data_IF_706952149780
#
_entry.id   IF_706952149780
#
_cell.length_a   1.000
_cell.length_b   1.000
_cell.length_c   1.000
_cell.angle_alpha   90.00
_cell.angle_beta   90.00
_cell.angle_gamma   90.00
#
_symmetry.space_group_name_H-M   'P 1'
#
loop_
_entity.id
_entity.type
_entity.pdbx_description
1 polymer ?
#
# COMPACT_ATOMS: atom_id res chain seq x y z
N UNK A 1 -61.71 -2.86 -16.56
CA UNK A 1 -62.33 -3.86 -17.14
C UNK A 1 -62.65 -3.43 -19.14
N UNK A 2 -62.24 -4.37 -20.16
CA UNK A 2 -61.92 -4.60 -21.09
C UNK A 2 -63.06 -3.67 -22.06
N UNK A 3 -62.96 -3.42 -23.33
CA UNK A 3 -63.20 -4.03 -25.00
C UNK A 3 -63.04 -3.19 -25.80
N UNK A 4 -61.46 -3.23 -26.54
CA UNK A 4 -61.57 -4.02 -27.52
C UNK A 4 -62.03 -4.13 -28.87
N UNK A 5 -61.59 -3.46 -29.69
CA UNK A 5 -61.76 -3.78 -31.46
C UNK A 5 -61.17 -2.22 -32.01
N UNK A 6 -60.12 -2.26 -32.69
CA UNK A 6 -59.80 -3.37 -33.97
C UNK A 6 -58.67 -2.44 -34.37
N UNK A 7 -57.54 -3.53 -35.25
CA UNK A 7 -57.47 -4.51 -35.82
C UNK A 7 -55.95 -5.11 -35.88
N UNK A 8 -55.47 -6.37 -35.37
CA UNK A 8 -53.74 -6.65 -35.81
C UNK A 8 -54.09 -7.29 -37.14
N UNK A 9 -52.79 -7.45 -37.09
CA UNK A 9 -51.73 -8.21 -37.84
C UNK A 9 -51.59 -7.96 -39.47
N UNK A 10 -50.35 -8.37 -39.81
CA UNK A 10 -49.35 -9.24 -40.53
C UNK A 10 -49.79 -9.27 -42.06
N UNK A 11 -48.34 -9.07 -42.84
CA UNK A 11 -47.68 -9.59 -43.93
C UNK A 11 -48.51 -10.41 -44.70
N UNK A 12 -48.50 -10.23 -45.96
CA UNK A 12 -47.56 -11.43 -47.20
C UNK A 12 -47.58 -10.11 -48.03
N UNK A 13 -45.96 -10.62 -49.08
CA UNK A 13 -46.10 -9.86 -50.42
C UNK A 13 -46.93 -11.09 -51.66
N UNK A 14 -47.24 -10.20 -52.55
CA UNK A 14 -48.13 -10.79 -53.74
C UNK A 14 -48.06 -10.03 -54.83
N UNK A 15 -47.18 -10.73 -56.14
CA UNK A 15 -47.07 -9.65 -57.37
C UNK A 15 -48.38 -9.41 -57.58
N UNK A 16 -48.39 -8.30 -58.99
CA UNK A 16 -49.10 -8.43 -60.03
C UNK A 16 -48.65 -7.10 -60.40
N UNK A 17 -48.25 -5.80 -61.02
CA UNK A 17 -48.04 -6.42 -62.92
C UNK A 17 -48.98 -4.98 -63.04
N UNK A 18 -47.77 -4.07 -63.90
CA UNK A 18 -47.56 -3.56 -64.80
C UNK A 18 -48.58 -2.26 -65.19
N UNK A 19 -48.25 -1.05 -65.43
CA UNK A 19 -48.36 -0.32 -66.80
C UNK A 19 -47.39 1.06 -66.54
N UNK A 20 -46.06 0.87 -66.87
CA UNK A 20 -45.79 1.43 -68.21
C UNK A 20 -46.40 2.85 -68.24
N UNK A 21 -45.48 3.86 -67.82
CA UNK A 21 -44.78 5.13 -68.79
C UNK A 21 -42.96 4.93 -68.94
N UNK A 22 -42.91 4.24 -69.47
CA UNK A 22 -40.95 4.20 -69.72
C UNK A 22 -40.52 5.67 -69.69
N UNK A 23 -40.02 6.25 -68.48
CA UNK A 23 -39.02 6.72 -69.11
C UNK A 23 -37.49 6.16 -68.58
N UNK A 24 -36.59 5.51 -69.66
CA UNK A 24 -35.54 5.29 -69.92
C UNK A 24 -34.78 6.33 -68.73
N UNK A 25 -34.16 5.34 -67.56
CA UNK A 25 -33.04 6.03 -66.83
C UNK A 25 -31.90 5.76 -66.90
N UNK A 26 -31.36 7.00 -68.09
CA UNK A 26 -30.04 6.73 -68.57
C UNK A 26 -29.01 6.75 -67.45
N UNK A 27 -29.48 6.97 -66.37
CA UNK A 27 -28.20 7.22 -64.94
C UNK A 27 -28.12 5.77 -64.61
N UNK A 28 -28.27 4.48 -64.94
CA UNK A 28 -27.89 3.15 -64.57
C UNK A 28 -26.42 2.52 -66.01
N UNK A 29 -26.71 3.59 -67.21
CA UNK A 29 -25.97 3.68 -68.03
C UNK A 29 -24.60 4.51 -68.12
N UNK A 30 -24.78 5.39 -66.79
CA UNK A 30 -23.67 5.70 -66.63
C UNK A 30 -22.94 4.46 -65.26
N UNK A 31 -21.80 3.94 -65.97
CA UNK A 31 -20.92 3.29 -65.39
C UNK A 31 -19.73 4.79 -65.59
N UNK A 32 -20.26 5.79 -64.91
CA UNK A 32 -18.73 6.25 -64.24
C UNK A 32 -17.80 4.94 -63.68
N UNK A 33 -16.44 4.79 -64.19
CA UNK A 33 -15.46 4.12 -63.89
C UNK A 33 -15.51 4.25 -62.26
N UNK A 34 -15.80 3.55 -61.63
CA UNK A 34 -15.43 4.34 -60.48
C UNK A 34 -14.32 4.41 -60.18
N UNK A 35 -14.13 5.94 -60.07
CA UNK A 35 -12.84 5.92 -59.67
C UNK A 35 -11.86 5.80 -58.58
N UNK A 36 -11.57 4.29 -58.45
CA UNK A 36 -11.11 4.42 -57.05
C UNK A 36 -10.16 4.91 -57.15
N UNK A 37 -10.06 5.69 -55.86
CA UNK A 37 -9.41 6.64 -55.75
C UNK A 37 -7.88 6.16 -55.41
N UNK A 38 -6.71 6.28 -56.68
CA UNK A 38 -5.40 5.91 -57.15
C UNK A 38 -4.85 5.42 -55.77
N UNK A 39 -5.20 4.27 -55.01
CA UNK A 39 -4.57 3.75 -54.09
C UNK A 39 -2.88 3.79 -54.53
N UNK A 40 -1.91 4.87 -54.26
CA UNK A 40 -0.22 4.80 -54.52
C UNK A 40 0.11 3.63 -54.67
N UNK A 41 0.53 2.97 -55.00
CA UNK A 41 1.37 1.74 -54.96
C UNK A 41 2.86 2.20 -54.36
N UNK A 42 3.49 1.75 -53.06
CA UNK A 42 4.37 2.46 -52.06
C UNK A 42 5.66 0.96 -52.27
N UNK A 43 6.76 1.52 -52.40
CA UNK A 43 7.98 0.37 -52.39
C UNK A 43 8.60 1.31 -50.86
N UNK A 44 9.37 0.31 -50.27
CA UNK A 44 10.00 0.59 -48.95
C UNK A 44 11.35 0.16 -49.51
N UNK A 45 12.48 0.71 -48.89
CA UNK A 45 14.09 0.57 -48.79
C UNK A 45 14.27 -0.36 -47.67
N UNK A 46 15.00 -1.60 -47.88
CA UNK A 46 15.16 -2.17 -46.19
C UNK A 46 16.62 -1.67 -46.12
N UNK A 47 17.22 -1.08 -45.11
CA UNK A 47 18.68 -1.47 -44.63
C UNK A 47 19.30 -1.84 -43.53
N UNK A 48 20.03 -1.99 -43.48
CA UNK A 48 21.06 -2.86 -42.29
C UNK A 48 20.21 -1.79 -40.93
N UNK A 49 19.56 -0.93 -40.44
CA UNK A 49 18.95 -0.37 -39.60
C UNK A 49 17.59 -0.18 -39.40
N UNK A 50 16.67 0.02 -40.62
CA UNK A 50 15.44 -0.03 -41.11
C UNK A 50 14.97 -0.99 -41.88
N UNK A 51 13.97 -1.96 -41.29
CA UNK A 51 12.92 -3.30 -42.13
C UNK A 51 11.51 -2.83 -41.59
N UNK A 52 10.86 -2.72 -43.22
CA UNK A 52 9.55 -2.21 -42.32
C UNK A 52 8.94 -4.18 -41.56
N UNK A 53 9.22 -5.07 -41.75
CA UNK A 53 9.30 -6.30 -40.69
C UNK A 53 10.14 -6.90 -39.91
N UNK A 54 10.73 -5.50 -39.40
CA UNK A 54 11.25 -5.59 -37.61
C UNK A 54 10.25 -5.22 -36.74
N UNK A 55 9.80 -6.47 -36.03
CA UNK A 55 9.36 -5.89 -34.89
C UNK A 55 9.68 -4.67 -34.03
N UNK A 56 9.02 -3.29 -33.70
CA UNK A 56 9.60 -2.26 -32.99
C UNK A 56 9.27 -3.13 -31.57
N UNK A 57 10.30 -2.40 -30.93
CA UNK A 57 10.62 -2.52 -29.32
C UNK A 57 9.40 -2.28 -28.64
N UNK A 58 8.56 -1.05 -28.95
CA UNK A 58 7.68 -0.88 -28.19
C UNK A 58 6.95 -1.74 -28.53
N UNK A 59 6.33 -2.68 -29.45
CA UNK A 59 5.09 -3.34 -29.58
C UNK A 59 5.48 -4.74 -28.85
N UNK A 60 7.35 -5.09 -28.31
CA UNK A 60 7.57 -6.03 -27.97
C UNK A 60 6.94 -6.04 -26.29
N UNK A 61 7.56 -4.56 -25.66
CA UNK A 61 7.23 -4.41 -24.25
C UNK A 61 5.71 -4.34 -23.67
N UNK A 62 4.90 -3.89 -24.99
CA UNK A 62 3.72 -3.37 -24.73
C UNK A 62 2.68 -5.48 -24.85
N UNK A 63 3.73 -6.29 -25.22
CA UNK A 63 2.88 -7.93 -25.37
C UNK A 63 3.60 -8.53 -24.36
N UNK A 64 4.90 -8.06 -24.10
CA UNK A 64 5.67 -8.59 -22.43
C UNK A 64 4.96 -8.34 -21.25
N UNK A 65 4.61 -6.84 -21.29
CA UNK A 65 3.67 -6.46 -20.08
C UNK A 65 2.60 -7.35 -20.02
N UNK A 66 1.92 -7.37 -21.10
CA UNK A 66 0.38 -8.23 -21.36
C UNK A 66 0.75 -9.22 -20.54
N UNK A 67 1.63 -9.81 -21.25
CA UNK A 67 1.58 -11.37 -20.70
C UNK A 67 2.13 -11.62 -19.51
N UNK A 68 3.07 -10.79 -18.75
CA UNK A 68 3.38 -10.70 -17.63
C UNK A 68 1.83 -10.48 -16.62
N UNK A 69 1.39 -9.56 -16.83
CA UNK A 69 -0.11 -8.88 -16.02
C UNK A 69 -0.82 -9.71 -15.90
N UNK A 70 -1.17 -10.43 -16.89
CA UNK A 70 -2.02 -11.93 -17.13
C UNK A 70 -1.78 -13.19 -16.42
N UNK A 71 -0.38 -13.31 -15.87
CA UNK A 71 0.33 -14.34 -15.65
C UNK A 71 0.37 -14.23 -14.29
N UNK A 72 0.67 -12.73 -13.74
CA UNK A 72 0.72 -12.52 -12.02
C UNK A 72 -0.53 -12.76 -11.28
N UNK A 73 -0.02 -13.08 -10.39
CA UNK A 73 -0.95 -13.01 -8.79
C UNK A 73 -1.43 -11.50 -8.44
N UNK A 74 -2.73 -11.12 -8.37
CA UNK A 74 -2.77 -10.18 -7.85
C UNK A 74 -2.56 -9.96 -6.65
N UNK A 75 -2.26 -10.96 -5.93
CA UNK A 75 -2.29 -10.57 -4.65
C UNK A 75 -0.96 -10.92 -3.88
N UNK A 76 -0.51 -11.56 -4.80
CA UNK A 76 1.19 -11.52 -4.34
C UNK A 76 2.26 -10.39 -5.21
N UNK A 77 1.85 -9.97 -6.03
CA UNK A 77 2.52 -8.50 -6.48
C UNK A 77 2.32 -7.55 -6.12
N UNK A 78 3.30 -6.82 -5.44
CA UNK A 78 3.27 -5.98 -5.12
C UNK A 78 3.59 -4.29 -5.44
N UNK A 79 3.53 -4.77 -6.95
CA UNK A 79 3.37 -3.85 -7.98
C UNK A 79 2.07 -3.73 -8.83
N UNK A 80 1.28 -4.24 -8.92
CA UNK A 80 0.34 -5.14 -9.67
C UNK A 80 -0.70 -4.18 -10.20
N UNK A 81 -0.92 -3.19 -9.66
CA UNK A 81 -1.51 -1.75 -9.91
C UNK A 81 -0.71 -1.11 -10.54
N UNK A 82 0.04 -0.87 -10.36
CA UNK A 82 1.86 -0.09 -11.30
C UNK A 82 1.67 -0.78 -12.58
N UNK A 83 1.53 -2.17 -12.55
CA UNK A 83 1.85 -3.12 -13.93
C UNK A 83 0.59 -2.83 -14.86
N UNK A 84 -0.37 -2.45 -14.36
CA UNK A 84 -1.85 -2.39 -14.77
C UNK A 84 -1.44 -0.81 -15.45
N UNK A 85 -1.34 0.27 -14.36
CA UNK A 85 -1.03 1.45 -15.23
C UNK A 85 0.35 1.81 -16.03
N UNK A 86 0.77 1.08 -16.09
CA UNK A 86 2.26 1.03 -17.32
C UNK A 86 1.29 0.21 -18.70
N UNK A 87 0.79 -0.96 -18.34
CA UNK A 87 0.57 -1.25 -19.51
C UNK A 87 -0.99 -0.40 -20.22
N UNK A 88 -1.50 0.38 -19.45
CA UNK A 88 -2.62 1.69 -20.18
C UNK A 88 -2.01 2.55 -21.13
N UNK A 89 -1.03 2.69 -19.99
CA UNK A 89 0.31 3.71 -20.89
C UNK A 89 0.72 3.31 -22.17
N UNK A 90 1.21 2.16 -22.15
CA UNK A 90 2.01 1.39 -23.59
C UNK A 90 0.33 1.02 -24.50
N UNK A 91 -0.45 0.65 -24.27
CA UNK A 91 -1.27 0.99 -25.00
C UNK A 91 -1.96 2.38 -25.85
N UNK A 92 -2.31 3.38 -24.58
CA UNK A 92 -2.08 4.73 -25.07
C UNK A 92 -1.30 5.07 -26.06
N UNK A 93 0.06 4.78 -26.25
CA UNK A 93 1.24 4.70 -27.23
C UNK A 93 1.45 4.52 -28.32
N UNK A 94 0.40 3.66 -28.63
CA UNK A 94 0.04 2.78 -29.91
C UNK A 94 -0.46 3.52 -30.52
N UNK A 95 -1.58 5.26 -30.45
CA UNK A 95 -2.42 5.36 -30.93
C UNK A 95 -3.29 5.05 -32.29
N UNK A 96 -3.73 3.61 -31.65
CA UNK A 96 -4.53 2.58 -32.31
C UNK A 96 -5.85 2.66 -31.69
N UNK A 97 -6.81 2.77 -32.52
CA UNK A 97 -8.40 2.75 -32.11
C UNK A 97 -8.81 1.26 -31.24
N UNK A 98 -8.40 0.66 -31.86
CA UNK A 98 -8.51 -0.98 -31.11
C UNK A 98 -7.89 -0.77 -29.77
N UNK A 99 -7.54 -0.33 -29.40
CA UNK A 99 -6.54 0.10 -28.21
C UNK A 99 -7.47 0.18 -26.74
N UNK A 100 -8.53 0.62 -26.85
CA UNK A 100 -9.52 1.57 -26.35
C UNK A 100 -10.06 -0.08 -25.56
N UNK A 101 -10.49 -0.80 -25.91
CA UNK A 101 -11.10 -1.90 -25.33
C UNK A 101 -10.10 -2.72 -24.31
N UNK A 102 -9.04 -2.77 -24.93
CA UNK A 102 -7.98 -3.50 -23.80
C UNK A 102 -7.59 -1.76 -22.97
N UNK A 103 -7.64 -0.47 -22.85
CA UNK A 103 -7.42 0.32 -22.03
C UNK A 103 -8.67 0.04 -21.38
N UNK A 104 -10.23 -0.04 -21.35
CA UNK A 104 -11.42 0.06 -20.20
C UNK A 104 -10.98 -1.07 -19.74
N UNK A 105 -11.01 -2.25 -20.45
CA UNK A 105 -11.02 -3.41 -19.57
C UNK A 105 -9.63 -3.58 -18.27
N UNK A 106 -8.74 -2.75 -18.87
CA UNK A 106 -7.69 -2.56 -17.45
C UNK A 106 -8.15 -1.66 -16.57
N UNK A 107 -8.83 -0.28 -17.15
CA UNK A 107 -9.00 0.39 -16.03
C UNK A 107 -10.25 -0.20 -14.79
N UNK A 108 -10.87 -1.18 -15.69
CA UNK A 108 -12.00 -1.79 -14.57
C UNK A 108 -11.19 -2.94 -13.89
N UNK A 109 -9.97 -3.38 -14.34
CA UNK A 109 -9.10 -4.11 -13.59
C UNK A 109 -8.57 -3.39 -12.67
N UNK A 110 -8.07 -2.13 -12.48
CA UNK A 110 -7.62 -1.48 -11.59
C UNK A 110 -8.96 -0.78 -10.32
N UNK A 111 -9.98 -0.88 -10.93
CA UNK A 111 -11.06 -0.51 -10.24
C UNK A 111 -11.23 -1.90 -9.39
N UNK A 112 -11.36 -3.26 -9.59
CA UNK A 112 -11.75 -4.12 -8.98
C UNK A 112 -10.57 -4.29 -8.16
N UNK A 113 -9.59 -4.47 -8.46
CA UNK A 113 -8.00 -4.85 -7.55
C UNK A 113 -8.12 -3.60 -6.48
N UNK A 114 -8.58 -2.18 -6.71
CA UNK A 114 -8.88 -1.73 -5.32
C UNK A 114 -9.65 -1.36 -4.54
N UNK A 115 -10.87 -2.50 -5.03
CA UNK A 115 -12.04 -3.04 -4.53
C UNK A 115 -11.67 -4.24 -3.53
N UNK A 116 -11.42 -5.21 -4.32
CA UNK A 116 -10.51 -6.26 -3.18
C UNK A 116 -9.42 -6.03 -2.02
N UNK A 117 -8.65 -5.04 -2.59
CA UNK A 117 -7.49 -4.52 -1.85
C UNK A 117 -7.95 -4.29 -0.39
N UNK A 118 -9.26 -3.37 -0.46
CA UNK A 118 -10.23 -3.04 0.28
C UNK A 118 -10.63 -4.06 1.47
N UNK A 119 -11.15 -5.44 1.39
CA UNK A 119 -11.69 -6.98 1.75
C UNK A 119 -10.54 -6.96 2.33
N UNK A 120 -9.66 -7.39 1.23
CA UNK A 120 -8.40 -8.03 2.13
C UNK A 120 -7.62 -7.42 3.43
N UNK A 121 -7.89 -6.27 3.04
CA UNK A 121 -7.04 -5.32 4.50
C UNK A 121 -7.98 -5.39 5.41
N UNK A 122 -9.52 -5.45 5.22
CA UNK A 122 -10.64 -5.57 6.46
C UNK A 122 -9.97 -7.44 6.67
N UNK A 123 -9.86 -8.26 6.45
CA UNK A 123 -9.65 -9.39 6.62
C UNK A 123 -8.28 -10.08 7.13
N UNK A 124 -7.77 -9.29 6.59
CA UNK A 124 -5.82 -9.07 7.73
C UNK A 124 -6.05 -8.39 8.87
N UNK A 125 -7.01 -7.40 8.78
CA UNK A 125 -6.75 -6.58 9.88
C UNK A 125 -7.61 -7.44 11.05
N UNK A 126 -8.92 -8.38 10.81
CA UNK A 126 -9.16 -8.76 11.89
C UNK A 126 -8.70 -9.91 12.34
N UNK A 127 -7.68 -11.01 11.57
CA UNK A 127 -7.08 -12.21 11.49
C UNK A 127 -5.92 -11.18 12.80
N UNK A 128 -5.42 -10.26 11.98
CA UNK A 128 -4.35 -9.16 12.93
C UNK A 128 -4.47 -9.32 14.16
N UNK A 129 -5.84 -8.79 14.49
CA UNK A 129 -6.94 -9.02 15.80
C UNK A 129 -6.37 -10.36 16.64
N UNK A 130 -7.23 -10.94 16.36
CA UNK A 130 -7.64 -12.12 16.88
C UNK A 130 -5.75 -12.87 17.33
N UNK A 131 -5.00 -13.24 16.50
CA UNK A 131 -3.74 -13.26 16.55
C UNK A 131 -3.24 -12.57 17.65
N UNK A 132 -3.03 -11.32 17.47
CA UNK A 132 -2.78 -10.53 18.44
C UNK A 132 -2.87 -10.66 20.33
N UNK A 133 -4.75 -10.82 19.93
CA UNK A 133 -5.46 -11.14 21.22
C UNK A 133 -4.34 -12.66 21.95
N UNK A 134 -4.52 -13.23 20.86
CA UNK A 134 -3.79 -14.50 21.29
C UNK A 134 -2.40 -14.97 21.78
N UNK A 135 -1.37 -14.04 21.01
CA UNK A 135 -0.22 -13.56 21.88
C UNK A 135 -0.14 -13.22 22.84
N UNK A 136 -0.77 -11.63 22.88
CA UNK A 136 -1.04 -11.38 24.30
C UNK A 136 -1.57 -12.01 25.43
N UNK A 137 -2.40 -13.07 25.28
CA UNK A 137 -2.80 -13.72 26.67
C UNK A 137 -1.77 -14.88 26.53
N UNK A 138 -0.91 -15.46 25.77
CA UNK A 138 -0.02 -16.80 26.22
C UNK A 138 1.52 -15.94 26.49
N UNK A 139 1.85 -14.82 26.15
CA UNK A 139 2.88 -14.14 26.47
C UNK A 139 2.52 -13.87 27.88
N UNK A 140 1.45 -12.62 28.31
CA UNK A 140 1.09 -12.90 29.72
C UNK A 140 1.08 -14.04 30.50
N UNK A 141 0.63 -14.81 30.36
CA UNK A 141 0.31 -16.18 31.06
C UNK A 141 2.11 -16.81 31.08
N UNK A 142 3.08 -16.93 30.38
CA UNK A 142 4.27 -17.14 30.22
C UNK A 142 5.19 -16.37 31.11
N UNK A 143 4.46 -15.55 30.92
CA UNK A 143 5.45 -13.98 31.68
C UNK A 143 5.19 -13.99 33.32
N UNK A 144 3.73 -14.32 33.63
CA UNK A 144 3.53 -14.72 35.08
C UNK A 144 4.13 -15.84 35.90
N UNK A 145 4.58 -17.09 35.18
CA UNK A 145 4.89 -18.53 35.13
C UNK A 145 6.46 -17.94 35.26
N UNK A 146 7.18 -17.30 34.43
CA UNK A 146 8.39 -16.77 34.38
C UNK A 146 8.73 -16.39 35.57
N UNK A 147 7.81 -14.86 36.05
CA UNK A 147 8.12 -14.05 37.23
C UNK A 147 8.27 -15.30 38.23
N UNK A 148 6.70 -15.90 38.49
CA UNK A 148 6.98 -17.04 40.22
C UNK A 148 7.78 -18.30 39.86
N UNK A 149 8.25 -18.46 39.15
CA UNK A 149 10.31 -19.16 38.76
C UNK A 149 11.06 -18.48 39.43
N UNK A 150 11.50 -17.66 38.77
CA UNK A 150 12.56 -16.34 39.50
C UNK A 150 12.19 -16.11 40.97
N UNK A 151 10.78 -15.35 41.43
CA UNK A 151 10.44 -15.59 42.86
C UNK A 151 10.95 -16.34 43.63
N UNK A 152 10.47 -17.92 43.13
CA UNK A 152 10.65 -19.31 44.36
C UNK A 152 11.91 -19.23 44.14
N UNK A 153 13.12 -18.83 42.78
CA UNK A 153 14.91 -18.94 43.27
C UNK A 153 15.60 -17.27 44.14
N UNK A 154 14.43 -16.89 44.90
CA UNK A 154 14.71 -16.09 45.94
C UNK A 154 15.08 -16.65 46.96
N UNK A 155 16.17 -16.16 47.78
CA UNK A 155 16.21 -16.36 49.02
C UNK A 155 15.42 -15.55 49.72
N UNK A 156 14.68 -16.32 50.53
CA UNK A 156 13.61 -15.89 51.58
C UNK A 156 14.43 -14.32 52.75
N UNK A 157 15.91 -14.81 53.17
CA UNK A 157 16.37 -13.58 53.90
C UNK A 157 16.84 -12.79 53.20
N UNK A 158 17.56 -12.84 51.78
CA UNK A 158 17.39 -11.53 50.70
C UNK A 158 16.46 -10.96 50.71
N UNK A 159 15.01 -11.54 50.55
CA UNK A 159 13.82 -10.66 50.06
C UNK A 159 13.57 -9.83 51.26
N UNK A 160 13.67 -10.40 52.61
CA UNK A 160 13.67 -9.74 53.89
C UNK A 160 14.30 -8.65 54.19
N UNK A 161 15.85 -9.09 53.58
CA UNK A 161 16.81 -7.26 53.52
C UNK A 161 16.00 -6.19 52.62
N UNK A 162 15.73 -6.67 51.67
CA UNK A 162 15.21 -5.88 50.76
C UNK A 162 14.49 -4.57 50.90
N UNK A 163 13.21 -5.96 51.63
CA UNK A 163 11.68 -4.91 52.24
C UNK A 163 12.43 -4.43 53.24
N UNK A 164 13.58 -4.84 53.78
CA UNK A 164 13.83 -3.29 54.93
C UNK A 164 14.57 -2.69 54.32
N UNK A 165 15.21 -2.86 53.42
CA UNK A 165 15.68 -1.40 52.85
C UNK A 165 14.70 -0.18 52.47
N UNK A 166 13.73 -1.09 51.24
CA UNK A 166 12.40 -0.42 51.04
C UNK A 166 11.78 0.60 52.23
N UNK A 167 11.76 -0.07 53.36
CA UNK A 167 10.93 0.64 54.61
C UNK A 167 11.89 1.70 55.00
N UNK A 168 13.20 1.12 55.15
CA UNK A 168 14.23 2.51 55.52
C UNK A 168 13.89 3.63 54.94
N UNK A 169 13.94 3.40 53.44
CA UNK A 169 14.34 4.60 52.33
C UNK A 169 13.05 5.23 52.39
N UNK A 170 11.64 4.22 52.52
CA UNK A 170 10.47 5.13 52.91
C UNK A 170 10.66 6.18 54.20
N UNK A 171 11.42 5.84 54.97
CA UNK A 171 11.66 6.03 56.77
C UNK A 171 11.85 7.15 56.23
N UNK A 172 13.34 7.74 55.84
CA UNK A 172 14.42 8.97 55.58
C UNK A 172 13.79 9.89 54.58
N UNK A 173 12.63 9.49 53.67
CA UNK A 173 11.91 10.67 52.62
C UNK A 173 10.88 10.59 53.16
N UNK A 174 9.91 10.00 53.99
CA UNK A 174 9.02 10.65 55.60
C UNK A 174 9.26 11.96 55.72
N UNK A 175 10.57 11.34 56.42
CA UNK A 175 10.80 12.54 57.62
C UNK A 175 11.86 13.95 57.00
N UNK A 176 12.33 13.48 55.46
CA UNK A 176 12.71 14.85 54.74
C UNK A 176 11.71 15.22 54.72
N UNK A 177 10.33 15.10 54.16
CA UNK A 177 9.08 15.80 53.48
C UNK A 177 8.95 16.50 54.68
N UNK A 178 8.93 15.73 56.04
CA UNK A 178 8.03 16.45 57.03
C UNK A 178 9.00 17.91 57.45
N UNK A 179 10.45 17.18 57.38
CA UNK A 179 11.42 18.44 58.06
C UNK A 179 11.23 19.60 56.78
N UNK A 180 11.17 19.56 55.27
CA UNK A 180 10.99 20.49 54.34
C UNK A 180 9.11 21.08 54.61
N UNK A 181 8.37 20.25 54.92
CA UNK A 181 6.90 21.08 55.29
C UNK A 181 7.03 22.16 56.74
N UNK A 182 7.94 21.73 57.62
CA UNK A 182 7.52 22.36 58.66
C UNK A 182 9.36 23.50 58.40
N UNK A 183 10.10 23.45 57.95
CA UNK A 183 10.41 24.64 57.51
C UNK A 183 10.03 25.52 56.59
N UNK A 184 9.45 25.34 55.26
CA UNK A 184 8.07 26.05 55.00
C UNK A 184 7.11 26.68 55.87
N UNK A 185 6.50 26.01 56.75
CA UNK A 185 5.83 26.53 57.74
C UNK A 185 6.26 27.79 58.46
N UNK A 186 7.32 27.32 58.72
CA UNK A 186 8.48 28.57 59.66
C UNK A 186 9.23 29.49 58.99
N UNK A 187 9.39 29.62 57.35
CA UNK A 187 9.79 30.93 57.09
C UNK A 187 8.47 31.27 56.32
N UNK A 188 7.37 31.13 56.46
CA UNK A 188 6.37 31.70 56.27
C UNK A 188 5.44 32.22 57.22
N UNK A 189 5.69 31.80 58.73
CA UNK A 189 5.30 31.95 59.69
C UNK A 189 5.97 33.49 60.35
N UNK A 190 7.48 33.16 59.89
CA UNK A 190 8.41 34.16 59.88
C UNK A 190 7.85 36.02 59.20
N UNK A 191 7.11 35.39 58.03
CA UNK A 191 6.85 36.98 57.25
C UNK A 191 5.37 37.06 57.64
N UNK A 192 4.35 36.22 57.64
CA UNK A 192 2.90 36.65 57.75
C UNK A 192 2.44 37.03 59.16
N UNK A 193 3.45 35.99 60.20
CA UNK A 193 2.94 36.22 61.93
C UNK A 193 1.54 36.23 62.05
N UNK A 194 0.63 35.31 60.71
CA UNK A 194 -0.47 34.91 60.99
C UNK A 194 -0.68 33.26 60.55
N UNK A 195 -0.89 32.85 61.65
CA UNK A 195 -0.84 31.42 61.84
C UNK A 195 -2.41 30.44 60.82
N UNK A 196 -3.33 31.60 60.66
CA UNK A 196 -4.24 30.75 59.84
C UNK A 196 -3.62 30.71 58.26
N UNK A 197 -3.36 32.15 57.70
CA UNK A 197 -3.10 32.37 56.69
C UNK A 197 -1.66 31.43 56.50
N UNK A 198 -1.27 31.12 56.83
CA UNK A 198 -0.27 30.19 56.97
C UNK A 198 -0.45 28.89 56.37
N UNK A 199 -1.22 28.44 57.25
CA UNK A 199 -1.40 27.14 57.21
C UNK A 199 -2.42 26.78 55.92
N UNK A 200 -3.32 28.15 55.18
CA UNK A 200 -3.82 28.23 54.11
C UNK A 200 -3.30 27.82 52.92
N UNK A 201 -1.92 28.80 52.98
CA UNK A 201 -1.00 28.67 51.91
C UNK A 201 -0.52 27.30 51.59
N UNK A 202 -0.19 26.86 53.01
CA UNK A 202 0.24 25.13 52.47
C UNK A 202 -0.78 24.44 52.16
N UNK A 203 -1.71 24.36 53.10
CA UNK A 203 -2.84 23.55 52.08
C UNK A 203 -3.57 23.59 51.16
N UNK A 204 -3.38 24.98 50.36
CA UNK A 204 -3.73 24.97 49.04
C UNK A 204 -3.32 24.56 47.99
N UNK A 205 -1.78 24.16 48.10
CA UNK A 205 -0.84 23.71 47.15
C UNK A 205 -1.35 22.79 46.57
N UNK A 206 -1.81 23.16 45.18
CA UNK A 206 -1.82 22.75 43.82
C UNK A 206 -1.20 21.86 42.66
N UNK A 207 -0.95 21.04 42.46
CA UNK A 207 -0.05 20.71 41.13
C UNK A 207 -1.01 20.39 40.11
N UNK A 208 -0.77 20.52 38.60
CA UNK A 208 -0.99 20.13 37.44
C UNK A 208 -0.12 19.50 36.80
N UNK A 209 -0.33 18.15 36.02
CA UNK A 209 0.56 17.93 35.21
C UNK A 209 -0.22 18.02 33.61
N UNK A 210 0.70 18.23 32.67
CA UNK A 210 0.53 18.17 31.19
C UNK A 210 1.30 17.76 30.24
N UNK A 211 0.77 16.88 29.32
CA UNK A 211 1.56 16.30 28.17
C UNK A 211 1.80 17.21 27.17
N UNK A 212 3.22 17.51 26.87
CA UNK A 212 3.45 18.45 25.60
C UNK A 212 4.48 17.82 24.78
N UNK A 213 3.96 17.11 23.25
CA UNK A 213 5.06 16.63 22.71
C UNK A 213 5.84 17.03 22.31
N UNK A 214 6.12 18.10 22.04
CA UNK A 214 7.20 19.70 21.23
C UNK A 214 8.10 20.03 22.33
N UNK A 215 7.84 20.05 23.86
CA UNK A 215 8.42 20.61 24.96
C UNK A 215 8.94 22.20 25.35
N UNK A 216 7.94 22.84 24.42
CA UNK A 216 7.58 24.25 24.45
C UNK A 216 6.48 24.21 26.26
N UNK A 217 7.05 24.06 26.77
CA UNK A 217 6.06 24.08 28.25
C UNK A 217 6.16 25.53 28.13
N UNK A 218 4.94 26.25 27.84
CA UNK A 218 5.13 27.68 27.62
C UNK A 218 4.49 28.16 29.00
N UNK A 219 4.42 29.14 29.24
CA UNK A 219 3.93 29.79 30.42
C UNK A 219 2.16 29.94 30.37
N UNK A 220 1.52 28.80 29.80
CA UNK A 220 -0.01 28.93 29.38
C UNK A 220 -0.79 28.98 30.42
N UNK A 221 -0.53 29.18 31.56
CA UNK A 221 -1.37 29.97 32.63
C UNK A 221 -1.06 30.84 33.28
N UNK A 222 -1.51 31.70 33.31
CA UNK A 222 -1.07 32.66 34.11
C UNK A 222 -1.05 33.21 35.45
N UNK A 223 -1.70 31.78 36.25
CA UNK A 223 -1.86 31.93 37.28
C UNK A 223 -1.18 30.59 38.12
N UNK A 224 -0.17 29.85 36.96
CA UNK A 224 0.25 28.55 37.65
C UNK A 224 1.79 28.36 37.20
N UNK A 225 3.09 28.51 38.00
CA UNK A 225 4.53 28.13 37.75
C UNK A 225 5.21 26.69 37.30
N UNK A 226 5.63 26.85 36.64
CA UNK A 226 6.60 25.85 35.95
C UNK A 226 7.10 25.30 37.45
N UNK A 227 7.26 23.69 37.53
CA UNK A 227 8.30 23.19 38.59
C UNK A 227 9.83 23.10 37.48
N UNK A 228 10.62 22.50 37.78
CA UNK A 228 11.64 21.99 37.28
C UNK A 228 11.94 20.62 37.56
N UNK A 229 11.08 19.63 36.56
CA UNK A 229 10.86 18.16 36.61
C UNK A 229 11.73 17.78 35.54
N UNK A 230 11.87 16.56 36.24
CA UNK A 230 12.58 15.65 35.09
C UNK A 230 12.10 14.55 33.99
N UNK A 231 11.39 15.39 33.91
CA UNK A 231 10.24 14.41 32.72
C UNK A 231 10.55 14.70 31.28
N UNK A 232 10.88 13.89 30.39
CA UNK A 232 11.25 14.28 29.24
C UNK A 232 9.41 14.80 28.42
N UNK A 233 8.68 14.07 28.57
CA UNK A 233 7.56 14.69 27.85
C UNK A 233 6.45 15.18 28.27
N UNK A 234 6.63 15.80 29.74
CA UNK A 234 5.47 16.40 30.05
C UNK A 234 6.10 18.12 31.38
N UNK A 235 5.23 18.54 31.39
CA UNK A 235 5.43 19.69 32.00
C UNK A 235 4.51 19.70 33.70
N UNK A 236 5.11 19.93 34.43
CA UNK A 236 4.09 19.95 36.32
C UNK A 236 4.31 21.42 36.91
N UNK A 237 3.24 21.82 36.86
CA UNK A 237 2.87 23.79 37.21
C UNK A 237 2.32 23.38 38.81
N UNK A 238 2.39 24.62 39.44
CA UNK A 238 1.94 24.49 40.83
C UNK A 238 0.84 25.85 40.68
N UNK A 239 -0.09 26.23 41.66
CA UNK A 239 -1.01 27.35 41.58
C UNK A 239 0.03 28.78 42.12
N UNK A 240 1.56 29.20 41.74
CA UNK A 240 1.74 29.86 42.84
C UNK A 240 1.03 31.07 42.77
N UNK A 241 0.74 32.07 41.57
CA UNK A 241 -0.31 33.45 41.84
C UNK A 241 -1.29 33.21 42.16
N UNK A 242 -1.94 32.15 42.73
CA UNK A 242 -2.94 32.03 43.29
C UNK A 242 -2.70 31.94 44.57
N UNK A 243 -2.02 31.34 45.31
CA UNK A 243 -1.12 31.46 46.32
C UNK A 243 -0.49 32.81 47.20
N UNK A 244 0.23 33.62 45.98
CA UNK A 244 0.53 35.13 46.11
C UNK A 244 -0.50 36.11 46.24
N UNK A 245 -1.59 35.70 45.41
CA UNK A 245 -2.72 36.75 45.46
C UNK A 245 -3.52 36.93 47.02
N UNK A 246 -3.86 35.56 47.89
CA UNK A 246 -3.75 35.82 48.70
C UNK A 246 -2.99 36.72 50.15
N UNK A 247 -1.38 37.10 50.00
CA UNK A 247 -0.85 37.57 50.24
C UNK A 247 -0.99 39.21 50.20
N UNK A 248 -0.56 40.04 51.35
CA UNK A 248 -0.40 41.36 51.28
C UNK A 248 1.14 41.69 50.49
N UNK A 249 0.57 42.75 49.13
CA UNK A 249 1.73 42.95 48.52
C UNK A 249 3.24 43.17 49.12
N UNK A 250 3.34 43.69 49.90
CA UNK A 250 4.31 43.83 50.50
C UNK A 250 5.27 43.03 50.88
N UNK A 251 5.12 41.64 50.96
CA UNK A 251 5.08 40.24 51.36
C UNK A 251 5.22 39.47 50.13
N UNK A 252 4.66 39.69 49.25
CA UNK A 252 4.22 38.40 48.12
C UNK A 252 5.95 38.20 47.22
N UNK A 253 6.33 39.20 46.91
CA UNK A 253 7.77 38.61 46.65
C UNK A 253 8.87 37.71 47.70
N UNK A 254 8.67 37.97 49.05
CA UNK A 254 9.70 36.95 49.84
C UNK A 254 8.84 35.88 49.96
N UNK A 255 7.67 35.81 49.96
CA UNK A 255 7.09 34.36 50.41
C UNK A 255 7.39 33.70 48.88
N UNK A 256 7.18 34.21 47.72
CA UNK A 256 7.22 33.67 46.60
C UNK A 256 8.86 33.32 46.37
N UNK A 257 9.75 33.64 46.67
CA UNK A 257 10.87 33.06 47.01
C UNK A 257 11.13 31.92 47.88
N UNK A 258 10.35 31.85 49.00
CA UNK A 258 9.99 30.79 49.71
C UNK A 258 9.53 29.58 49.22
N UNK A 259 8.65 29.41 48.83
CA UNK A 259 7.80 28.73 47.90
C UNK A 259 8.33 28.27 46.70
N UNK A 260 9.51 28.77 46.24
CA UNK A 260 10.00 28.07 44.84
C UNK A 260 10.64 27.72 44.99
N UNK A 261 11.57 28.00 46.57
CA UNK A 261 12.77 26.78 47.17
C UNK A 261 11.88 25.24 47.71
N UNK A 262 10.50 25.48 48.01
CA UNK A 262 10.47 24.49 49.19
C UNK A 262 9.59 23.78 47.97
N UNK A 263 8.48 24.12 47.46
CA UNK A 263 7.45 23.28 46.20
C UNK A 263 8.13 22.12 45.51
N UNK A 264 9.15 22.88 44.84
CA UNK A 264 9.31 21.98 44.06
C UNK A 264 10.43 20.08 45.18
N UNK A 265 10.56 20.66 46.11
CA UNK A 265 11.51 19.48 46.60
C UNK A 265 10.41 18.98 47.46
N UNK A 266 8.99 19.02 47.57
CA UNK A 266 7.88 18.71 48.41
C UNK A 266 7.48 18.09 47.22
N UNK A 267 6.82 18.32 46.13
CA UNK A 267 6.36 17.56 45.32
C UNK A 267 7.32 16.25 44.92
N UNK A 268 8.43 16.73 44.53
CA UNK A 268 9.18 15.60 44.04
C UNK A 268 9.71 14.56 45.12
N UNK A 269 9.79 15.00 46.47
CA UNK A 269 9.49 13.68 47.46
C UNK A 269 8.32 13.18 47.34
N UNK A 270 7.30 13.50 47.29
CA UNK A 270 5.74 12.98 47.67
C UNK A 270 5.50 12.10 46.19
N UNK A 271 5.78 12.23 45.07
CA UNK A 271 5.97 11.73 44.07
C UNK A 271 7.08 9.94 44.07
N UNK A 272 8.51 10.40 44.73
CA UNK A 272 9.51 9.64 44.73
C UNK A 272 8.35 8.37 45.68
N UNK A 273 7.43 8.86 46.93
CA UNK A 273 7.23 8.24 47.94
C UNK A 273 5.86 7.63 47.32
N UNK A 274 4.61 8.38 46.21
CA UNK A 274 3.30 7.51 45.86
C UNK A 274 3.19 7.47 44.97
N UNK A 275 4.09 7.90 44.23
CA UNK A 275 3.80 8.13 42.35
C UNK A 275 2.96 8.99 41.93
N UNK A 276 2.54 9.52 41.42
CA UNK A 276 1.41 10.24 40.97
C UNK A 276 0.82 9.93 39.61
N UNK A 277 -0.64 10.03 40.41
CA UNK A 277 -1.95 9.64 39.14
C UNK A 277 -2.64 10.65 38.64
N UNK A 278 -2.44 10.88 37.24
CA UNK A 278 -2.96 11.96 36.51
C UNK A 278 -5.16 11.39 35.94
N UNK A 279 -5.89 12.12 36.84
CA UNK A 279 -6.97 11.99 36.63
C UNK A 279 -7.63 12.00 35.02
N UNK A 280 -7.36 13.25 34.36
CA UNK A 280 -7.73 13.80 33.53
C UNK A 280 -7.39 13.37 32.12
N UNK A 281 -6.15 11.87 32.14
CA UNK A 281 -5.58 10.85 31.28
C UNK A 281 -5.95 9.62 31.92
N UNK A 282 -6.16 9.45 33.10
CA UNK A 282 -6.79 8.17 33.75
C UNK A 282 -5.78 7.18 33.85
N UNK A 283 -4.56 8.09 33.61
CA UNK A 283 -3.29 6.93 34.19
C UNK A 283 -2.44 7.42 35.13
N UNK A 284 -0.96 6.49 35.96
CA UNK A 284 -0.36 6.82 36.46
C UNK A 284 0.91 7.30 35.17
N UNK A 285 1.04 8.19 35.74
CA UNK A 285 1.91 9.09 34.77
C UNK A 285 3.87 8.50 35.63
N UNK A 286 3.76 8.55 37.00
CA UNK A 286 5.24 7.95 37.80
C UNK A 286 4.70 6.90 38.70
N UNK A 287 5.12 6.05 37.67
CA UNK A 287 4.62 4.55 37.91
C UNK A 287 5.64 3.93 38.57
N UNK A 288 6.95 4.29 38.89
CA UNK A 288 7.94 3.95 39.52
C UNK A 288 8.49 5.09 40.91
N UNK A 289 7.70 4.56 42.28
CA UNK A 289 7.52 4.50 43.53
C UNK A 289 8.01 4.01 44.56
N UNK A 290 8.49 4.04 45.36
CA UNK A 290 8.73 3.31 46.77
C UNK A 290 7.58 2.88 47.84
N UNK A 291 6.36 2.65 47.28
CA UNK A 291 5.36 2.31 48.17
C UNK A 291 4.84 1.48 46.93
N UNK A 292 5.07 1.27 45.62
CA UNK A 292 4.74 0.54 44.61
C UNK A 292 5.54 -0.83 44.96
N UNK A 293 6.87 -0.36 45.01
CA UNK A 293 8.14 -1.49 45.58
C UNK A 293 8.02 -2.11 46.50
N UNK A 294 7.16 -1.31 47.64
CA UNK A 294 7.41 -2.19 49.16
C UNK A 294 6.27 -3.36 48.64
N UNK A 295 5.01 -2.76 48.19
CA UNK A 295 3.97 -3.37 47.87
C UNK A 295 4.67 -4.89 46.74
N UNK A 296 4.69 -5.04 46.25
CA UNK A 296 5.68 -6.28 44.96
C UNK A 296 6.47 -6.99 45.93
N UNK A 297 7.60 -5.79 46.71
CA UNK A 297 8.51 -6.71 47.76
C UNK A 297 7.63 -7.65 48.45
N UNK A 298 6.85 -7.16 48.83
CA UNK A 298 5.80 -8.49 50.18
C UNK A 298 5.00 -9.19 49.32
N UNK A 299 4.52 -9.02 48.47
CA UNK A 299 3.47 -9.68 47.74
C UNK A 299 4.68 -11.13 47.50
N UNK A 300 6.09 -10.93 46.96
CA UNK A 300 6.98 -11.71 46.37
C UNK A 300 7.20 -12.64 47.71
N UNK A 301 7.37 -12.25 48.74
CA UNK A 301 7.80 -12.41 49.55
C UNK A 301 6.51 -13.45 50.13
N UNK A 302 4.96 -13.07 50.44
CA UNK A 302 4.37 -13.84 50.31
C UNK A 302 4.30 -15.32 49.40
N UNK A 303 4.48 -14.88 48.41
CA UNK A 303 4.90 -16.15 47.53
C UNK A 303 5.73 -16.98 47.80
N UNK A 304 7.07 -16.28 47.89
CA UNK A 304 7.77 -16.98 48.71
C UNK A 304 7.79 -18.03 50.05
N UNK A 305 7.07 -17.68 50.57
CA UNK A 305 6.57 -18.50 52.00
C UNK A 305 5.45 -19.28 51.47
N UNK A 306 4.51 -19.17 51.24
CA UNK A 306 3.68 -19.84 50.58
C UNK A 306 4.08 -21.57 49.54
N UNK A 307 5.10 -21.42 48.89
CA UNK A 307 5.75 -22.71 48.48
C UNK A 307 6.51 -23.23 49.46
N UNK A 308 7.10 -22.49 50.47
CA UNK A 308 7.98 -23.35 51.64
C UNK A 308 7.07 -24.11 52.22
N UNK A 309 5.97 -23.72 52.56
CA UNK A 309 4.57 -24.48 53.09
C UNK A 309 4.30 -25.66 52.59
N UNK A 310 4.35 -25.73 51.24
CA UNK A 310 4.31 -26.63 50.64
C UNK A 310 4.81 -27.60 50.57
N UNK A 311 4.93 -28.80 50.98
CA UNK A 311 6.01 -29.98 51.36
C UNK A 311 6.91 -30.03 50.24
N UNK A 312 6.57 -29.84 48.84
CA UNK A 312 7.69 -30.27 47.74
C UNK A 312 7.64 -28.85 46.62
N UNK A 313 8.48 -27.82 47.21
CA UNK A 313 8.91 -26.92 46.40
C UNK A 313 9.03 -27.42 44.91
N UNK A 314 10.22 -28.53 44.58
CA UNK A 314 10.63 -29.15 43.94
C UNK A 314 9.72 -29.49 42.65
N UNK A 315 8.48 -29.59 43.71
CA UNK A 315 7.22 -30.45 42.51
C UNK A 315 6.41 -28.89 42.07
N UNK A 316 6.44 -28.15 42.85
CA UNK A 316 5.68 -26.77 42.49
C UNK A 316 6.19 -26.25 41.61
N UNK A 317 7.89 -25.83 41.29
CA UNK A 317 8.73 -25.82 40.11
C UNK A 317 8.34 -26.50 38.57
N UNK A 318 8.33 -28.31 39.00
CA UNK A 318 8.39 -28.67 38.11
C UNK A 318 6.49 -28.48 37.29
N UNK A 319 5.48 -28.36 38.37
CA UNK A 319 4.41 -28.17 37.36
C UNK A 319 4.15 -26.93 36.68
N UNK A 320 4.92 -25.82 37.48
CA UNK A 320 4.82 -24.51 36.71
C UNK A 320 5.70 -24.76 35.30
N UNK A 321 6.97 -25.18 35.11
CA UNK A 321 7.54 -25.43 34.02
C UNK A 321 6.71 -26.35 33.41
N UNK A 322 5.93 -27.54 33.51
CA UNK A 322 4.95 -28.10 32.70
C UNK A 322 4.36 -27.52 32.11
N UNK A 323 3.67 -26.55 33.33
CA UNK A 323 2.44 -25.17 32.16
C UNK A 323 2.67 -24.61 31.41
N UNK A 324 4.22 -23.99 31.65
CA UNK A 324 4.97 -23.09 30.49
C UNK A 324 5.52 -24.40 29.62
N UNK A 325 5.92 -25.41 29.28
CA UNK A 325 5.76 -26.26 27.87
C UNK A 325 4.30 -26.58 27.70
N UNK A 326 3.42 -26.73 28.26
CA UNK A 326 2.34 -26.97 27.56
C UNK A 326 1.37 -25.78 27.08
N UNK A 327 1.60 -24.33 27.43
CA UNK A 327 1.34 -23.34 26.94
C UNK A 327 2.24 -22.73 25.86
N UNK A 328 3.28 -23.73 25.68
CA UNK A 328 3.97 -22.71 24.33
C UNK A 328 3.63 -23.75 23.14
N UNK A 329 3.68 -25.50 23.38
CA UNK A 329 2.82 -26.03 22.40
C UNK A 329 1.01 -25.66 22.50
N UNK A 330 0.63 -25.14 23.09
CA UNK A 330 -0.92 -24.83 22.72
C UNK A 330 -0.96 -23.57 22.10
N UNK A 331 0.36 -22.43 22.41
CA UNK A 331 0.37 -21.13 21.37
C UNK A 331 0.96 -21.71 19.82
N UNK A 332 1.78 -22.60 19.74
CA UNK A 332 2.25 -23.06 18.26
C UNK A 332 1.05 -23.95 17.18
N UNK A 333 0.07 -24.63 18.45
CA UNK A 333 -0.81 -25.41 17.72
C UNK A 333 -1.71 -23.97 16.92
N UNK A 334 -1.77 -23.20 18.46
CA UNK A 334 -3.60 -22.56 18.03
C UNK A 334 -3.18 -21.22 17.11
N UNK A 335 -1.37 -20.85 17.05
CA UNK A 335 -1.60 -19.88 15.60
C UNK A 335 -0.47 -20.55 14.84
N UNK A 336 -1.38 -20.03 13.58
CA UNK A 336 -0.81 -20.44 12.01
C UNK A 336 0.28 -19.84 11.44
N UNK A 337 1.72 -19.89 12.09
CA UNK A 337 2.76 -19.50 11.65
C UNK A 337 3.14 -19.20 10.08
N UNK A 338 2.27 -20.25 9.07
CA UNK A 338 2.49 -19.62 7.77
C UNK A 338 1.46 -18.50 7.76
N UNK A 339 0.49 -17.70 8.58
CA UNK A 339 -0.15 -16.51 7.97
C UNK A 339 0.84 -15.60 8.71
N UNK A 340 1.91 -15.78 9.20
CA UNK A 340 2.38 -14.92 9.57
C UNK A 340 4.02 -14.51 8.74
N UNK A 341 4.40 -13.26 8.98
CA UNK A 341 5.40 -12.86 8.45
C UNK A 341 6.71 -12.95 9.73
N UNK A 342 8.10 -12.46 9.48
CA UNK A 342 8.45 -12.39 10.83
C UNK A 342 8.69 -11.38 11.25
N UNK A 343 7.98 -10.49 11.73
CA UNK A 343 7.92 -9.71 13.22
C UNK A 343 6.13 -10.07 12.94
N UNK A 344 5.52 -11.36 13.02
CA UNK A 344 4.32 -11.62 13.67
C UNK A 344 3.64 -10.92 12.87
N UNK A 345 3.09 -10.46 11.90
CA UNK A 345 2.10 -9.90 11.15
C UNK A 345 1.66 -10.72 9.56
N UNK A 346 0.36 -10.56 10.15
CA UNK A 346 -0.45 -11.28 8.63
C UNK A 346 0.21 -11.15 7.32
N UNK A 347 0.82 -12.19 6.95
CA UNK A 347 1.52 -11.30 5.83
C UNK A 347 0.61 -12.62 4.33
N UNK A 348 0.20 -11.07 3.38
CA UNK A 348 -1.10 -11.50 2.83
C UNK A 348 -0.55 -11.96 1.06
N UNK A 349 1.04 -12.16 1.47
CA UNK A 349 1.25 -12.87 -0.14
C UNK A 349 1.44 -14.11 0.28
N UNK A 350 1.27 -14.94 1.59
CA UNK A 350 1.41 -15.99 2.03
C UNK A 350 0.81 -16.69 1.10
N UNK A 351 0.81 -18.27 0.92
CA UNK A 351 -0.46 -19.63 0.83
C UNK A 351 -1.49 -19.43 1.72
N UNK A 352 -1.10 -19.79 2.63
CA UNK A 352 -1.81 -19.33 4.02
C UNK A 352 -3.36 -18.53 4.08
N UNK A 353 -2.79 -17.33 3.50
CA UNK A 353 -3.24 -16.50 3.64
C UNK A 353 -4.43 -16.54 2.48
N UNK A 354 -3.74 -16.65 0.85
CA UNK A 354 -4.48 -17.28 -0.07
C UNK A 354 -5.61 -17.74 0.42
N UNK A 355 -5.48 -19.07 1.07
CA UNK A 355 -6.15 -20.55 1.17
C UNK A 355 -7.42 -20.23 2.01
N UNK A 356 -7.28 -18.60 3.33
CA UNK A 356 -7.90 -18.33 3.83
C UNK A 356 -8.89 -17.12 3.15
N UNK A 357 -8.60 -16.77 1.38
CA UNK A 357 -9.17 -15.43 1.41
C UNK A 357 -10.30 -16.76 -0.28
N UNK A 358 -9.66 -17.73 -0.40
CA UNK A 358 -10.26 -18.58 -1.56
C UNK A 358 -11.72 -18.78 -1.24
N UNK A 359 -12.43 -19.48 -0.27
CA UNK A 359 -13.77 -19.06 0.00
C UNK A 359 -14.56 -17.93 -0.50
N UNK A 360 -13.55 -16.78 -0.39
CA UNK A 360 -14.53 -15.60 -0.40
C UNK A 360 -14.32 -15.33 -2.32
N UNK A 361 -13.79 -15.97 -2.96
CA UNK A 361 -13.05 -15.69 -4.46
C UNK A 361 -13.99 -16.46 -4.62
N UNK A 362 -15.35 -15.63 -5.07
CA UNK A 362 -16.63 -15.82 -6.02
C UNK A 362 -17.73 -14.94 -5.53
N UNK A 363 -17.79 -14.72 -4.47
CA UNK A 363 -19.16 -13.63 -4.11
C UNK A 363 -18.70 -12.32 -3.77
N UNK A 364 -17.37 -11.91 -3.22
CA UNK A 364 -17.06 -10.47 -2.98
C UNK A 364 -15.88 -10.17 -3.25
N UNK A 365 -15.02 -10.97 -3.99
CA UNK A 365 -13.54 -10.86 -4.58
C UNK A 365 -13.40 -11.03 -5.78
N UNK A 366 -13.29 -10.49 -6.62
CA UNK A 366 -13.33 -10.74 -7.93
C UNK A 366 -11.60 -10.64 -8.62
N UNK A 367 -11.11 -11.34 -9.90
CA UNK A 367 -9.78 -11.74 -10.40
C UNK A 367 -10.42 -10.59 -10.83
N UNK A 368 -9.03 -9.62 -10.80
CA UNK A 368 -8.86 -8.45 -11.51
C UNK A 368 -8.57 -8.17 -12.48
N UNK A 369 -7.76 -9.23 -13.80
CA UNK A 369 -7.41 -9.55 -15.02
C UNK A 369 -8.71 -10.08 -15.52
N UNK A 370 -9.29 -10.78 -15.03
CA UNK A 370 -10.48 -11.62 -15.87
C UNK A 370 -11.28 -11.22 -17.06
N UNK A 371 -11.61 -9.62 -16.71
CA UNK A 371 -12.24 -9.43 -18.46
C UNK A 371 -10.51 -8.88 -19.43
N UNK A 372 -10.05 -8.64 -18.87
CA UNK A 372 -8.43 -8.15 -19.87
C UNK A 372 -7.67 -9.46 -20.66
N UNK A 373 -8.02 -10.57 -19.43
CA UNK A 373 -7.31 -12.23 -19.96
C UNK A 373 -8.37 -12.27 -21.00
N UNK A 374 -9.36 -12.44 -20.80
CA UNK A 374 -10.61 -13.09 -21.51
C UNK A 374 -10.38 -12.35 -23.29
N UNK A 375 -9.75 -10.88 -23.34
CA UNK A 375 -9.35 -9.56 -24.89
C UNK A 375 -8.16 -10.22 -25.13
N UNK A 376 -7.20 -10.17 -24.20
CA UNK A 376 -5.35 -10.31 -24.57
C UNK A 376 -6.01 -11.94 -25.02
N UNK A 377 -6.56 -13.13 -24.93
CA UNK A 377 -6.63 -14.31 -25.59
C UNK A 377 -7.84 -14.47 -26.87
N UNK A 378 -8.71 -13.14 -27.41
CA UNK A 378 -9.52 -13.17 -28.19
C UNK A 378 -8.80 -12.96 -29.59
N UNK A 379 -8.49 -14.04 -29.96
CA UNK A 379 -7.59 -13.92 -31.55
C UNK A 379 -8.32 -13.13 -33.07
N UNK A 380 -9.16 -12.70 -32.44
CA UNK A 380 -10.36 -12.38 -33.86
C UNK A 380 -10.05 -10.55 -33.37
N UNK A 381 -9.59 -9.97 -32.54
CA UNK A 381 -9.64 -8.65 -31.84
C UNK A 381 -8.10 -8.62 -31.79
N UNK A 382 -7.41 -10.02 -31.55
CA UNK A 382 -5.52 -9.29 -31.39
C UNK A 382 -5.45 -9.80 -33.27
N UNK A 383 -6.19 -10.12 -34.06
CA UNK A 383 -5.90 -10.03 -35.41
C UNK A 383 -6.53 -8.63 -35.79
N UNK A 384 -6.86 -8.29 -35.26
CA UNK A 384 -7.67 -6.87 -35.95
C UNK A 384 -6.82 -5.54 -35.33
N UNK A 385 -6.33 -5.68 -33.88
CA UNK A 385 -5.13 -4.90 -33.74
C UNK A 385 -4.06 -5.43 -34.11
N UNK A 386 -3.80 -6.44 -34.31
CA UNK A 386 -1.95 -6.35 -35.09
C UNK A 386 -1.94 -6.03 -36.59
N UNK A 387 -3.15 -5.89 -36.91
CA UNK A 387 -3.64 -5.62 -38.62
C UNK A 387 -3.65 -3.81 -38.82
N UNK A 388 -4.12 -2.93 -37.56
CA UNK A 388 -4.05 -1.56 -37.23
C UNK A 388 -2.68 -1.22 -36.75
N UNK A 389 -1.83 -1.90 -36.18
CA UNK A 389 -0.53 -1.77 -35.72
C UNK A 389 0.22 -1.61 -36.94
N UNK A 390 0.34 -3.28 -37.73
CA UNK A 390 0.71 -3.24 -39.31
C UNK A 390 0.91 -1.98 -39.92
N UNK A 391 -0.73 -1.12 -40.13
CA UNK A 391 -0.47 -0.09 -41.01
C UNK A 391 0.19 1.43 -40.24
N UNK A 392 0.45 1.30 -38.91
CA UNK A 392 1.01 1.87 -38.02
C UNK A 392 2.90 2.33 -38.61
N UNK A 393 3.06 0.91 -38.60
CA UNK A 393 4.54 0.84 -38.94
C UNK A 393 4.65 0.89 -40.59
N UNK A 394 4.29 0.76 -41.42
CA UNK A 394 4.17 1.47 -42.63
C UNK A 394 3.85 3.03 -42.74
N UNK A 395 2.64 3.13 -41.99
CA UNK A 395 2.60 4.63 -41.86
C UNK A 395 3.81 5.49 -41.63
N UNK A 396 4.81 5.00 -40.38
CA UNK A 396 5.92 6.08 -39.64
C UNK A 396 7.37 5.50 -40.14
N UNK A 397 7.53 4.74 -40.89
CA UNK A 397 8.53 4.24 -42.05
C UNK A 397 9.14 5.05 -42.82
N UNK A 398 10.33 5.60 -42.20
CA UNK A 398 11.02 6.90 -42.42
C UNK A 398 10.73 7.12 -44.09
N UNK A 399 10.26 8.76 -44.25
CA UNK A 399 9.82 8.75 -46.01
C UNK A 399 11.26 8.80 -46.45
N UNK A 400 11.99 8.93 -46.58
CA UNK A 400 13.42 9.19 -47.29
C UNK A 400 13.58 8.15 -48.01
N UNK A 401 13.07 6.60 -46.74
CA UNK A 401 13.43 5.27 -47.50
C UNK A 401 11.90 4.52 -47.86
N UNK A 402 10.94 5.53 -48.67
CA UNK A 402 9.69 5.22 -48.95
C UNK A 402 9.63 6.10 -50.78
N UNK A 403 8.96 4.88 -50.85
CA UNK A 403 8.96 5.70 -52.70
C UNK A 403 7.57 5.95 -53.00
N UNK A 404 7.19 6.16 -54.47
CA UNK A 404 6.20 5.82 -55.14
C UNK A 404 6.20 4.98 -56.49
N UNK A 405 5.24 3.96 -56.48
CA UNK A 405 5.39 3.48 -57.62
C UNK A 405 4.13 3.57 -58.12
N UNK A 406 4.04 3.73 -59.55
CA UNK A 406 3.32 3.85 -60.51
C UNK A 406 2.38 2.77 -61.10
N UNK A 407 1.36 2.79 -61.40
CA UNK A 407 0.40 1.59 -61.96
C UNK A 407 1.15 0.58 -62.95
N UNK A 408 2.17 1.20 -63.75
CA UNK A 408 2.39 0.42 -64.67
C UNK A 408 3.99 -0.67 -64.27
N UNK A 409 3.96 -0.16 -62.84
CA UNK A 409 4.96 -0.83 -62.15
C UNK A 409 6.56 0.33 -62.05
N UNK A 410 6.21 1.18 -62.62
CA UNK A 410 7.31 2.22 -63.02
C UNK A 410 7.73 3.05 -61.41
N UNK A 411 9.02 3.00 -61.36
CA UNK A 411 9.67 3.89 -60.25
C UNK A 411 10.44 4.12 -60.07
N UNK A 412 11.30 5.33 -58.88
CA UNK A 412 12.41 6.10 -59.29
C UNK A 412 12.53 5.77 -57.56
N UNK A 413 13.81 5.46 -57.41
CA UNK A 413 14.71 5.25 -56.28
C UNK A 413 15.32 6.59 -55.78
N UNK A 414 14.88 7.26 -54.41
CA UNK A 414 15.66 8.77 -53.70
C UNK A 414 16.93 7.70 -53.93
N UNK A 415 18.18 9.02 -53.44
CA UNK A 415 19.20 8.77 -53.29
C UNK A 415 19.58 7.77 -52.18
N UNK A 416 20.21 6.59 -52.31
CA UNK A 416 20.59 5.75 -51.24
C UNK A 416 22.11 6.25 -50.88
N UNK A 417 22.47 6.47 -49.33
CA UNK A 417 23.88 6.51 -48.89
C UNK A 417 24.17 5.09 -48.53
N UNK A 418 23.33 4.13 -48.24
CA UNK A 418 23.95 2.39 -48.15
C UNK A 418 24.34 1.72 -49.12
N UNK A 419 25.42 1.05 -49.23
CA UNK A 419 25.81 0.20 -50.53
C UNK A 419 25.07 -0.95 -50.74
N UNK A 420 24.50 -1.05 -49.78
CA UNK A 420 23.99 -2.69 -49.24
C UNK A 420 21.85 -2.84 -49.02
N UNK A 421 20.89 -2.79 -49.95
CA UNK A 421 19.85 -2.61 -49.44
C UNK A 421 19.10 -3.35 -49.84
N UNK A 422 17.94 -4.44 -49.58
CA UNK A 422 16.73 -4.57 -50.39
C UNK A 422 15.45 -3.60 -50.78
N UNK A 423 15.30 -3.88 -51.83
CA UNK A 423 13.50 -2.57 -52.24
C UNK A 423 12.45 -3.79 -51.72
N UNK A 424 11.80 -3.45 -50.82
CA UNK A 424 9.91 -4.61 -51.16
C UNK A 424 8.88 -3.23 -51.57
N UNK A 425 8.20 -3.94 -52.63
CA UNK A 425 7.06 -3.34 -53.38
C UNK A 425 6.06 -4.00 -52.92
N UNK A 426 5.12 -3.18 -52.24
CA UNK A 426 3.61 -3.85 -51.90
C UNK A 426 3.25 -3.89 -53.49
N UNK A 427 2.17 -4.77 -54.34
CA UNK A 427 1.86 -4.79 -55.67
C UNK A 427 0.22 -5.43 -55.38
N UNK A 428 -0.14 -4.11 -55.58
CA UNK A 428 -1.58 -3.79 -55.23
C UNK A 428 -1.91 -5.09 -53.89
N UNK A 429 -3.22 -4.70 -53.56
CA UNK A 429 -3.67 -4.98 -52.56
C UNK A 429 -3.55 -6.90 -51.90
N UNK A 430 -2.72 -7.52 -52.69
CA UNK A 430 -2.85 -9.12 -53.48
C UNK A 430 -1.57 -9.74 -52.91
N UNK A 431 -0.12 -9.22 -53.31
CA UNK A 431 0.87 -9.36 -53.24
C UNK A 431 2.02 -8.38 -52.71
N UNK A 432 3.74 -8.93 -52.29
CA UNK A 432 4.47 -8.12 -52.22
C UNK A 432 5.98 -8.84 -52.82
N UNK A 433 6.98 -8.13 -53.47
CA UNK A 433 8.16 -8.08 -53.45
C UNK A 433 9.23 -7.91 -53.10
N UNK A 434 10.32 -8.44 -52.54
CA UNK A 434 11.07 -8.36 -52.16
C UNK A 434 12.61 -8.35 -53.36
N UNK A 435 13.20 -7.46 -53.65
CA UNK A 435 14.39 -7.29 -54.73
C UNK A 435 15.44 -7.64 -53.70
N UNK A 436 16.70 -8.17 -53.78
CA UNK A 436 17.54 -7.92 -53.43
C UNK A 436 18.54 -7.52 -54.25
N UNK A 437 19.06 -6.41 -53.94
CA UNK A 437 20.15 -5.54 -54.51
C UNK A 437 21.58 -5.95 -54.49
N UNK A 438 21.59 -6.66 -53.55
CA UNK A 438 23.15 -6.94 -53.12
C UNK A 438 24.31 -7.59 -54.28
N UNK A 439 25.03 -6.72 -54.64
CA UNK A 439 25.85 -6.75 -55.98
C UNK A 439 25.14 -7.04 -57.28
N UNK A 440 24.51 -5.68 -57.50
CA UNK A 440 24.11 -5.38 -59.23
C UNK A 440 23.98 -3.92 -59.21
N UNK A 441 24.68 -3.80 -60.63
CA UNK A 441 25.13 -2.38 -61.04
C UNK A 441 23.84 -1.75 -61.22
N UNK A 442 22.85 -2.45 -62.12
CA UNK A 442 22.21 -1.61 -62.73
C UNK A 442 20.67 -2.08 -61.75
N UNK A 443 19.92 -0.89 -61.34
CA UNK A 443 18.87 -1.38 -60.66
C UNK A 443 17.46 -1.83 -61.62
N UNK A 444 16.75 -2.41 -61.63
CA UNK A 444 14.99 -2.82 -62.32
C UNK A 444 14.61 -1.68 -62.53
N UNK A 445 13.92 -0.68 -63.62
CA UNK A 445 12.75 0.41 -63.34
C UNK A 445 11.71 0.06 -63.46
N UNK A 446 11.45 -1.82 -63.14
CA UNK A 446 10.07 -2.20 -62.96
C UNK A 446 10.41 -3.28 -62.52
N UNK A 447 9.55 -4.21 -61.24
CA UNK A 447 9.50 -5.34 -60.57
C UNK A 447 8.13 -5.78 -60.72
N UNK A 448 8.41 -7.21 -61.11
CA UNK A 448 7.23 -8.14 -61.37
C UNK A 448 7.56 -9.06 -60.77
N UNK A 449 6.70 -10.43 -60.37
CA UNK A 449 6.80 -11.31 -59.60
C UNK A 449 7.82 -12.32 -60.51
N UNK A 450 8.21 -12.18 -61.77
CA UNK A 450 9.49 -13.10 -62.53
C UNK A 450 10.57 -12.17 -62.46
N UNK A 451 10.84 -11.13 -62.27
CA UNK A 451 11.89 -10.46 -62.13
C UNK A 451 13.11 -10.98 -61.72
N UNK A 452 14.54 -11.45 -61.65
CA UNK A 452 15.44 -11.61 -61.45
C UNK A 452 15.92 -11.41 -60.12
N UNK A 453 16.33 -12.13 -58.91
CA UNK A 453 16.95 -11.75 -57.90
C UNK A 453 15.80 -11.02 -56.92
N UNK A 454 14.48 -11.53 -56.70
CA UNK A 454 13.03 -11.29 -56.49
C UNK A 454 12.67 -12.44 -56.09
N UNK A 455 12.07 -12.48 -54.75
CA UNK A 455 11.17 -13.06 -53.60
C UNK A 455 9.67 -12.71 -53.36
N UNK A 456 8.53 -13.30 -54.16
CA UNK A 456 7.14 -12.93 -54.05
C UNK A 456 6.62 -13.44 -52.86
N UNK A 457 5.70 -12.82 -52.02
CA UNK A 457 5.14 -13.36 -50.86
C UNK A 457 3.62 -13.38 -51.31
N UNK A 458 3.00 -14.63 -51.22
CA UNK A 458 1.39 -14.28 -51.46
C UNK A 458 0.91 -13.67 -50.92
N UNK A 459 1.23 -12.50 -49.97
CA UNK A 459 0.19 -11.74 -49.15
C UNK A 459 1.05 -10.28 -49.31
N UNK A 460 0.00 -9.36 -49.33
CA UNK A 460 0.74 -7.53 -49.31
C UNK A 460 1.51 -7.45 -47.96
N UNK A 461 2.45 -6.08 -48.09
CA UNK A 461 3.01 -5.95 -47.07
C UNK A 461 2.27 -5.87 -45.66
N UNK A 462 0.77 -4.75 -45.69
CA UNK A 462 0.42 -5.87 -44.49
C UNK A 462 -0.03 -6.62 -43.62
N UNK A 463 -0.29 -7.46 -44.48
CA UNK A 463 -0.87 -8.82 -44.23
C UNK A 463 0.53 -9.44 -43.57
N UNK A 464 1.58 -9.32 -44.33
CA UNK A 464 3.08 -10.01 -43.75
C UNK A 464 3.39 -9.51 -42.32
N UNK A 465 3.19 -8.74 -42.37
CA UNK A 465 3.89 -7.32 -40.95
C UNK A 465 2.26 -8.04 -39.90
N UNK A 466 1.45 -8.30 -40.31
CA UNK A 466 0.21 -8.06 -39.20
C UNK A 466 0.07 -9.72 -38.83
N UNK A 467 0.96 -10.61 -39.66
CA UNK A 467 1.25 -11.90 -39.31
C UNK A 467 1.94 -12.31 -38.34
N UNK A 468 2.95 -11.74 -38.59
CA UNK A 468 4.36 -11.47 -37.66
C UNK A 468 4.29 -11.18 -35.97
N UNK A 469 3.18 -9.98 -36.18
CA UNK A 469 2.97 -9.36 -35.07
C UNK A 469 1.87 -10.28 -34.67
N UNK A 470 0.97 -10.94 -35.13
CA UNK A 470 0.42 -12.35 -34.32
C UNK A 470 0.70 -13.33 -33.81
N UNK A 471 1.51 -13.75 -34.59
CA UNK A 471 2.36 -14.73 -34.09
C UNK A 471 3.38 -14.38 -33.01
N UNK A 472 4.27 -13.16 -32.76
CA UNK A 472 4.88 -12.59 -32.02
C UNK A 472 3.77 -12.56 -30.33
N UNK A 473 2.37 -12.81 -30.48
CA UNK A 473 1.53 -12.25 -29.77
C UNK A 473 1.39 -13.50 -29.11
N UNK A 474 0.84 -14.44 -29.63
CA UNK A 474 0.60 -15.94 -29.20
C UNK A 474 1.87 -16.68 -28.94
N UNK A 475 2.85 -16.69 -29.71
CA UNK A 475 3.81 -17.89 -29.83
C UNK A 475 5.44 -17.52 -28.54
N UNK A 476 5.17 -15.91 -27.78
CA UNK A 476 5.85 -15.74 -27.10
C UNK A 476 5.96 -16.54 -25.56
#
# INVERSE_FOLDING_TARGET
MNILRNFMFLLLCFITGCDKESYIDYSSFNIKPEIIPYQKQQGFIITNNYSPFKIPSEFNNLEYAAKKLVSSNWLSNPHYLEDINHLIYLFNQTHIKNSDVFIQALNNSALIYKKNMIEVNIIKRKLQADITQKLNHYQQQLTLINTQLEIMQINEKKQIKHISNIKNTIKEKQQYYTKLRRSLKRDLQAILLDNDLTFDLISDIKFKYRIDKTLHCSKYLDIYQKIKSTSPYACIYYNKEELINKIPKEKQHKIAVIIDTYIPKLWKTMVQLNGYFEYDYNKQVFDDYLQKDLMVANNNLAIIRTFKTEQQVQYSIEKLINKSKQLNIAMAANINKNLLDKDNMIDISSTAFYDQLLPLLSNNIKDPTLNFSLLYNNKSLIKKFTQEYAIKILNEYPKKLTFSVADNGKFTLPKIRENRYKIVIDVKESYSVIYNNDNILTLPTDLRRNTPNTIAMGYNLNQVISQKLFKQWYNS
#
